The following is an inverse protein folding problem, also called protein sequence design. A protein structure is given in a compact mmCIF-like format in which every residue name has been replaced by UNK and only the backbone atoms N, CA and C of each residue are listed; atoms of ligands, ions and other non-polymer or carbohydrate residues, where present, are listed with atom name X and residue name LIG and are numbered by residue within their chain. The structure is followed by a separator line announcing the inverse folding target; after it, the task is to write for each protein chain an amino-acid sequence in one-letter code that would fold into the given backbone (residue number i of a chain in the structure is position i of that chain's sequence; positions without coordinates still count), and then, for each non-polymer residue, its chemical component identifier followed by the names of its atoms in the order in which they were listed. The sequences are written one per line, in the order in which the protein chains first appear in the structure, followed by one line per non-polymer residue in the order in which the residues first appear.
data_IF_728452061334
#
_entry.id   IF_728452061334
#
_cell.length_a   1.000
_cell.length_b   1.000
_cell.length_c   1.000
_cell.angle_alpha   90.00
_cell.angle_beta   90.00
_cell.angle_gamma   90.00
#
_symmetry.space_group_name_H-M   'P 1'
#
loop_
_entity.id
_entity.type
_entity.pdbx_description
1 polymer ?
#
# COMPACT_ATOMS: atom_id res chain seq x y z
N UNK A 1 -55.71 -4.68 -1.36
CA UNK A 1 -54.30 -4.98 -1.73
C UNK A 1 -52.87 -3.77 -1.02
N UNK A 2 -52.00 -4.88 -0.56
CA UNK A 2 -51.06 -4.36 0.59
C UNK A 2 -49.83 -4.68 -0.42
N UNK A 3 -49.07 -3.71 -0.88
CA UNK A 3 -48.03 -3.32 -1.30
C UNK A 3 -46.78 -3.91 -0.39
N UNK A 4 -45.95 -4.53 -0.93
CA UNK A 4 -44.91 -4.98 0.35
C UNK A 4 -43.94 -5.00 -0.45
N UNK A 5 -43.15 -3.74 -0.58
CA UNK A 5 -42.28 -3.14 -0.71
C UNK A 5 -40.77 -4.06 -0.10
N UNK A 6 -40.36 -5.32 -0.46
CA UNK A 6 -39.02 -6.29 -0.24
C UNK A 6 -37.98 -5.09 -0.25
N UNK A 7 -37.51 -4.78 0.72
CA UNK A 7 -35.65 -4.12 1.15
C UNK A 7 -35.09 -5.43 0.51
N UNK A 8 -34.33 -5.67 -0.42
CA UNK A 8 -33.34 -6.29 -0.67
C UNK A 8 -32.30 -5.71 0.36
N UNK A 9 -31.93 -6.13 1.50
CA UNK A 9 -30.93 -6.23 2.31
C UNK A 9 -29.53 -6.13 1.70
N UNK A 10 -29.11 -5.89 0.92
CA UNK A 10 -27.68 -5.64 0.67
C UNK A 10 -26.59 -6.87 1.71
N UNK A 11 -26.64 -7.52 2.05
CA UNK A 11 -25.87 -8.47 2.88
C UNK A 11 -24.23 -8.39 2.28
N UNK A 12 -23.34 -7.36 2.90
CA UNK A 12 -22.33 -7.91 2.71
C UNK A 12 -21.52 -8.78 2.85
N UNK A 13 -21.26 -9.49 2.08
CA UNK A 13 -20.69 -11.54 2.11
C UNK A 13 -19.01 -11.16 2.86
N UNK A 14 -19.24 -11.37 3.66
CA UNK A 14 -17.48 -11.47 4.37
C UNK A 14 -16.70 -12.00 3.48
N UNK A 15 -15.78 -11.62 2.73
CA UNK A 15 -14.74 -12.55 2.38
C UNK A 15 -13.71 -12.25 3.45
N UNK A 16 -13.33 -14.04 3.40
CA UNK A 16 -11.88 -14.22 4.07
C UNK A 16 -10.70 -14.78 3.24
N UNK A 17 -10.05 -13.60 3.10
CA UNK A 17 -8.53 -13.84 2.36
C UNK A 17 -7.78 -14.09 2.87
N UNK A 18 -7.78 -15.27 3.85
CA UNK A 18 -6.70 -16.13 4.33
C UNK A 18 -5.61 -14.93 4.42
N UNK A 19 -5.62 -13.94 4.92
CA UNK A 19 -4.52 -13.48 5.54
C UNK A 19 -4.65 -13.30 7.14
N UNK A 20 -3.74 -13.13 7.50
CA UNK A 20 -3.10 -13.38 8.98
C UNK A 20 -4.05 -12.48 9.95
N UNK A 21 -4.34 -12.92 11.25
CA UNK A 21 -4.89 -12.37 12.28
C UNK A 21 -4.22 -11.53 12.82
N UNK A 22 -2.70 -11.60 13.03
CA UNK A 22 -2.28 -10.75 13.47
C UNK A 22 -1.63 -9.14 12.72
N UNK A 23 -1.29 -9.53 11.38
CA UNK A 23 -1.91 -8.10 9.88
C UNK A 23 -3.12 -7.71 10.58
N UNK A 24 -4.22 -8.30 10.14
CA UNK A 24 -5.50 -7.47 10.24
C UNK A 24 -5.46 -7.03 11.62
N UNK A 25 -5.00 -7.52 12.96
CA UNK A 25 -5.38 -6.88 14.06
C UNK A 25 -4.16 -5.25 14.10
N UNK A 26 -2.64 -5.41 13.55
CA UNK A 26 -1.88 -4.40 13.54
C UNK A 26 -2.70 -3.69 12.78
N UNK A 27 -2.69 -3.88 11.28
CA UNK A 27 -3.85 -2.50 10.03
C UNK A 27 -4.38 -1.78 11.34
N UNK A 28 -6.02 -2.64 12.02
CA UNK A 28 -6.61 -1.91 12.83
C UNK A 28 -6.36 -1.47 13.72
N UNK A 29 -4.65 -1.48 14.51
CA UNK A 29 -4.82 -0.61 15.73
C UNK A 29 -3.79 1.03 14.86
N UNK A 30 -3.12 0.69 13.19
CA UNK A 30 -2.81 1.68 12.73
C UNK A 30 -4.15 2.84 12.02
N UNK A 31 -5.20 2.52 12.36
CA UNK A 31 -6.54 3.00 11.70
C UNK A 31 -6.15 2.89 9.86
N UNK A 32 -6.16 1.82 9.46
CA UNK A 32 -6.26 1.09 8.08
C UNK A 32 -7.50 0.32 8.24
N UNK A 33 -8.00 1.08 7.09
CA UNK A 33 -9.72 0.49 6.70
C UNK A 33 -9.32 -0.55 6.00
N UNK A 34 -9.01 -2.14 6.10
CA UNK A 34 -8.73 -2.96 5.91
C UNK A 34 -10.19 -3.69 4.41
N UNK A 35 -11.24 -3.38 5.02
CA UNK A 35 -12.29 -3.41 4.40
C UNK A 35 -12.59 -2.74 3.04
N UNK A 36 -12.43 -1.27 3.17
CA UNK A 36 -12.32 -0.50 2.49
C UNK A 36 -11.45 -0.81 1.55
N UNK A 37 -9.99 -0.99 1.71
CA UNK A 37 -8.87 -1.70 0.82
C UNK A 37 -8.95 -2.94 -0.17
N UNK A 38 -9.96 -3.88 0.41
CA UNK A 38 -10.11 -5.34 0.21
C UNK A 38 -11.32 -4.79 -0.97
N UNK A 39 -12.37 -4.16 -0.48
CA UNK A 39 -13.54 -3.83 -1.58
C UNK A 39 -12.92 -2.97 -2.94
N UNK A 40 -12.01 -2.15 -2.50
CA UNK A 40 -11.22 -1.45 -3.92
C UNK A 40 -10.21 -1.94 -4.30
N UNK A 41 -9.32 -2.86 -4.18
CA UNK A 41 -8.84 -4.12 -5.00
C UNK A 41 -9.84 -5.68 -5.41
N UNK A 42 -11.10 -5.90 -4.84
CA UNK A 42 -11.77 -6.39 -5.60
C UNK A 42 -12.66 -6.05 -6.55
N UNK A 43 -13.06 -4.97 -6.53
CA UNK A 43 -13.59 -4.14 -7.78
C UNK A 43 -12.97 -3.78 -8.74
N UNK A 44 -11.16 -3.24 -8.52
CA UNK A 44 -10.94 -3.44 -9.73
C UNK A 44 -10.36 -4.72 -10.54
N UNK A 45 -10.67 -5.75 -9.71
CA UNK A 45 -10.51 -7.24 -10.03
C UNK A 45 -11.35 -7.82 -10.66
N UNK A 46 -12.56 -7.60 -10.59
CA UNK A 46 -13.98 -8.22 -11.09
C UNK A 46 -14.12 -7.89 -12.25
N UNK A 47 -13.13 -6.47 -12.70
CA UNK A 47 -13.01 -6.53 -14.33
C UNK A 47 -11.78 -6.82 -15.39
N UNK A 48 -11.49 -8.34 -14.52
CA UNK A 48 -10.50 -8.70 -15.25
C UNK A 48 -10.67 -9.83 -16.48
N UNK A 49 -10.03 -10.10 -17.25
CA UNK A 49 -10.41 -11.09 -18.21
C UNK A 49 -10.55 -12.34 -18.14
N UNK A 50 -11.85 -13.03 -18.85
CA UNK A 50 -12.45 -14.41 -18.43
C UNK A 50 -11.38 -15.23 -19.21
N UNK A 51 -10.19 -15.34 -18.96
CA UNK A 51 -9.35 -16.14 -20.11
C UNK A 51 -8.52 -16.94 -18.87
N UNK A 52 -7.81 -17.98 -19.57
CA UNK A 52 -6.62 -18.86 -19.27
C UNK A 52 -5.70 -18.90 -19.83
N UNK A 53 -4.90 -17.65 -20.53
CA UNK A 53 -3.85 -17.99 -21.05
C UNK A 53 -2.76 -16.72 -20.06
N UNK A 54 -1.50 -17.08 -20.52
CA UNK A 54 -0.74 -16.49 -19.93
C UNK A 54 -0.65 -14.88 -19.94
N UNK A 55 -1.28 -14.35 -21.25
CA UNK A 55 -1.67 -12.94 -21.16
C UNK A 55 -2.49 -12.16 -20.42
N UNK A 56 -4.21 -13.57 -20.26
CA UNK A 56 -4.81 -12.71 -19.02
C UNK A 56 -4.23 -12.78 -17.39
N UNK A 57 -3.23 -13.76 -17.21
CA UNK A 57 -2.84 -13.69 -15.79
C UNK A 57 -1.75 -12.23 -16.18
N UNK A 58 -1.02 -11.96 -16.97
CA UNK A 58 -0.29 -10.92 -16.71
C UNK A 58 -1.26 -9.21 -16.96
N UNK A 59 -2.40 -9.23 -17.97
CA UNK A 59 -3.28 -8.90 -17.83
C UNK A 59 -4.03 -8.81 -16.27
N UNK A 60 -4.20 -9.42 -15.52
CA UNK A 60 -4.76 -9.67 -13.80
C UNK A 60 -3.79 -8.86 -13.27
N UNK A 61 -2.50 -9.62 -13.22
CA UNK A 61 -1.21 -9.07 -12.51
C UNK A 61 -1.67 -7.35 -12.63
N UNK A 62 -2.11 -6.72 -14.18
CA UNK A 62 -1.03 -5.30 -14.08
C UNK A 62 -3.16 -4.35 -13.80
N UNK A 63 -3.95 -5.28 -13.97
CA UNK A 63 -5.16 -4.57 -13.11
C UNK A 63 -4.77 -4.43 -11.38
N UNK A 64 -4.12 -5.62 -11.18
CA UNK A 64 -3.90 -6.08 -9.38
C UNK A 64 -3.63 -4.61 -9.26
N UNK A 65 -1.97 -4.83 -9.57
CA UNK A 65 -0.97 -3.98 -9.36
C UNK A 65 -1.03 -2.08 -9.46
N UNK A 66 -2.26 -1.65 -10.78
CA UNK A 66 -3.02 -0.64 -10.96
C UNK A 66 -3.38 0.09 -9.88
N UNK A 67 -4.30 -1.00 -9.03
CA UNK A 67 -5.07 -0.61 -8.06
C UNK A 67 -4.43 -0.85 -6.37
N UNK A 68 -3.38 -1.46 -6.74
CA UNK A 68 -2.75 -1.20 -5.50
C UNK A 68 -1.59 0.14 -5.42
N UNK A 69 -1.39 0.81 -6.43
CA UNK A 69 -0.42 2.00 -7.14
C UNK A 69 -0.93 2.70 -6.69
N UNK A 70 -2.51 3.12 -6.55
CA UNK A 70 -3.55 4.12 -6.13
C UNK A 70 -3.33 4.28 -4.62
N UNK A 71 -3.37 3.50 -3.80
CA UNK A 71 -3.10 2.84 -2.04
C UNK A 71 -1.65 3.34 -1.61
N UNK A 72 -1.00 2.60 -2.59
CA UNK A 72 1.05 2.98 -2.77
C UNK A 72 1.11 4.61 -2.26
N UNK A 73 0.38 4.60 -3.32
CA UNK A 73 0.77 6.50 -3.94
C UNK A 73 0.12 7.69 -2.50
N UNK A 74 -1.31 7.32 -2.05
CA UNK A 74 -2.04 7.74 -0.92
C UNK A 74 -0.99 7.74 0.34
N UNK A 75 -0.41 6.85 0.95
CA UNK A 75 0.85 6.41 2.20
C UNK A 75 1.92 6.79 2.11
N UNK A 76 2.62 7.25 0.42
CA UNK A 76 3.74 7.18 0.42
C UNK A 76 4.83 5.87 0.28
N UNK A 77 4.07 4.58 0.54
CA UNK A 77 4.80 3.39 0.16
C UNK A 77 5.37 2.67 -0.65
N UNK A 78 5.61 1.83 -0.79
CA UNK A 78 6.36 0.33 -1.88
C UNK A 78 5.79 -0.51 -1.59
N UNK A 79 5.67 -1.77 -2.02
CA UNK A 79 5.16 -2.79 -1.49
C UNK A 79 5.87 -4.38 -2.29
N UNK A 80 6.63 -5.17 -1.36
CA UNK A 80 7.39 -6.48 -2.27
C UNK A 80 6.20 -7.28 -2.79
N UNK A 81 6.65 -7.31 -4.31
CA UNK A 81 5.03 -8.35 -4.88
C UNK A 81 6.47 -9.84 -5.52
N UNK A 82 7.32 -9.40 -5.28
CA UNK A 82 8.46 -10.96 -5.95
C UNK A 82 9.53 -11.13 -5.89
N UNK A 83 10.02 -12.02 -5.59
CA UNK A 83 11.80 -12.37 -5.45
C UNK A 83 12.14 -13.75 -5.96
N UNK A 84 13.62 -13.50 -6.27
CA UNK A 84 14.00 -14.80 -6.83
C UNK A 84 15.69 -14.88 -6.87
N UNK A 85 15.84 -16.05 -6.99
CA UNK A 85 17.57 -16.29 -6.56
C UNK A 85 18.20 -16.47 -8.31
N UNK A 86 18.61 -15.52 -8.67
CA UNK A 86 19.53 -15.57 -9.66
C UNK A 86 20.22 -17.18 -10.35
N UNK A 87 20.30 -17.89 -11.19
CA UNK A 87 21.28 -18.96 -11.00
C UNK A 87 22.25 -18.65 -11.45
N UNK A 88 23.42 -19.06 -10.31
CA UNK A 88 24.73 -19.09 -10.40
C UNK A 88 25.37 -18.20 -9.88
N UNK A 89 24.25 -17.33 -9.36
CA UNK A 89 24.72 -16.14 -8.11
C UNK A 89 24.13 -16.13 -7.59
N UNK A 90 25.38 -16.17 -5.89
CA UNK A 90 24.25 -16.48 -4.58
C UNK A 90 23.54 -14.82 -4.36
N UNK A 91 22.45 -14.26 -5.33
CA UNK A 91 22.16 -12.59 -5.00
C UNK A 91 20.36 -12.78 -5.14
N UNK A 92 20.02 -12.50 -4.44
CA UNK A 92 18.52 -12.48 -4.18
C UNK A 92 18.30 -11.17 -4.72
N UNK A 93 17.44 -11.15 -5.98
CA UNK A 93 16.67 -10.15 -6.83
C UNK A 93 15.25 -10.13 -5.91
N UNK A 94 14.91 -8.70 -5.47
CA UNK A 94 13.68 -8.82 -5.30
C UNK A 94 12.53 -7.80 -5.69
N UNK A 95 11.40 -7.79 -6.41
CA UNK A 95 10.42 -7.35 -6.91
C UNK A 95 9.53 -6.48 -6.19
N UNK A 96 9.49 -4.91 -6.66
CA UNK A 96 8.83 -4.29 -5.69
C UNK A 96 8.06 -3.72 -6.29
N UNK A 97 6.90 -3.11 -5.87
CA UNK A 97 5.73 -1.87 -6.67
C UNK A 97 5.68 -0.70 -5.67
N UNK A 98 5.95 0.05 -6.50
CA UNK A 98 6.01 1.23 -6.17
C UNK A 98 5.39 2.39 -6.49
N UNK A 99 5.20 3.47 -6.08
CA UNK A 99 3.82 4.67 -6.57
C UNK A 99 3.59 4.58 -8.03
N UNK A 100 4.41 4.37 -8.95
CA UNK A 100 4.23 5.01 -10.50
C UNK A 100 4.38 3.76 -10.69
N UNK A 101 5.94 2.70 -10.79
CA UNK A 101 6.21 1.36 -11.84
C UNK A 101 6.80 0.66 -10.54
N UNK A 102 7.03 -0.55 -11.32
CA UNK A 102 7.71 -2.03 -10.87
C UNK A 102 9.04 -1.43 -11.25
N UNK A 103 9.95 -1.92 -9.76
CA UNK A 103 11.37 -2.26 -10.37
C UNK A 103 11.98 -3.19 -9.54
N UNK A 104 13.08 -4.03 -10.09
CA UNK A 104 13.81 -5.07 -9.06
C UNK A 104 15.06 -4.62 -8.00
N UNK A 105 15.21 -4.96 -7.14
CA UNK A 105 16.28 -4.29 -6.29
C UNK A 105 16.86 -5.52 -6.00
N UNK A 106 18.77 -5.41 -6.48
CA UNK A 106 19.98 -6.51 -6.18
C UNK A 106 20.62 -5.86 -5.31
N UNK A 107 21.68 -6.83 -5.22
CA UNK A 107 22.96 -6.37 -4.00
C UNK A 107 24.47 -6.80 -4.42
N UNK A 108 24.82 -5.77 -5.55
CA UNK A 108 26.06 -5.72 -6.07
C UNK A 108 27.34 -5.32 -5.44
N UNK A 109 27.78 -5.94 -4.64
CA UNK A 109 28.95 -5.27 -3.86
C UNK A 109 28.58 -4.71 -2.85
N UNK A 110 27.68 -5.27 -1.83
CA UNK A 110 26.94 -4.60 -1.03
C UNK A 110 25.89 -3.49 -1.24
N UNK A 111 25.58 -2.89 -2.11
CA UNK A 111 24.89 -1.66 -2.48
C UNK A 111 23.16 -1.98 -3.36
N UNK A 112 22.28 -1.22 -2.67
CA UNK A 112 21.21 -1.90 -3.20
C UNK A 112 21.11 -1.32 -4.40
N UNK A 113 21.76 -2.24 -5.64
CA UNK A 113 20.96 -1.56 -7.27
C UNK A 113 18.79 -1.38 -7.21
N UNK A 114 18.59 -0.55 -8.33
CA UNK A 114 16.91 -0.23 -8.69
C UNK A 114 17.32 -0.37 -10.02
N UNK A 115 16.61 -1.20 -10.74
CA UNK A 115 15.93 -1.02 -11.96
C UNK A 115 14.39 -0.97 -12.75
N UNK A 116 13.86 -0.18 -13.30
CA UNK A 116 12.78 -0.38 -13.70
C UNK A 116 12.22 -1.23 -14.49
N UNK A 117 11.31 -2.07 -14.11
CA UNK A 117 10.79 -2.48 -15.26
C UNK A 117 9.80 -2.60 -16.13
N UNK A 118 9.80 -2.40 -17.17
CA UNK A 118 8.72 -1.80 -18.05
C UNK A 118 7.59 -3.02 -18.10
N UNK A 119 7.96 -4.09 -18.14
CA UNK A 119 6.56 -5.11 -18.65
C UNK A 119 6.43 -5.80 -17.10
N UNK A 120 5.01 -6.05 -16.94
CA UNK A 120 4.97 -7.16 -15.90
C UNK A 120 5.57 -8.70 -16.40
N UNK A 121 5.34 -9.11 -17.71
CA UNK A 121 5.59 -10.32 -18.37
C UNK A 121 7.04 -10.47 -17.80
N UNK A 122 8.06 -9.41 -17.82
CA UNK A 122 9.28 -10.08 -17.58
C UNK A 122 9.85 -10.70 -16.15
N UNK A 123 8.65 -10.32 -15.27
CA UNK A 123 8.93 -10.94 -14.10
C UNK A 123 7.48 -11.87 -13.51
N UNK A 124 7.02 -12.06 -14.56
CA UNK A 124 5.76 -13.06 -13.97
C UNK A 124 5.88 -13.97 -13.07
N UNK A 125 6.73 -14.63 -13.53
CA UNK A 125 7.33 -16.01 -13.02
C UNK A 125 8.00 -16.13 -11.70
N UNK A 126 8.50 -14.57 -11.23
CA UNK A 126 8.85 -14.61 -9.82
C UNK A 126 8.05 -13.77 -9.01
N UNK A 127 6.57 -13.45 -9.49
CA UNK A 127 5.61 -12.66 -8.72
C UNK A 127 5.00 -14.06 -8.06
N UNK A 128 4.89 -13.07 -6.41
CA UNK A 128 4.48 -13.65 -5.25
C UNK A 128 3.10 -13.76 -5.59
N UNK A 129 2.26 -14.68 -4.76
CA UNK A 129 0.53 -15.05 -5.36
C UNK A 129 0.18 -13.34 -5.02
N UNK A 130 -1.22 -13.20 -5.50
CA UNK A 130 -2.23 -12.05 -4.85
C UNK A 130 -2.51 -12.25 -3.38
N UNK A 131 -2.44 -12.92 -2.68
CA UNK A 131 -2.65 -13.29 -1.53
C UNK A 131 -1.38 -12.64 -0.75
N UNK A 132 -0.21 -12.95 -1.02
CA UNK A 132 1.23 -12.95 -0.10
C UNK A 132 1.20 -11.29 -0.53
N UNK A 133 0.81 -10.96 -1.88
CA UNK A 133 0.88 -9.77 -2.05
C UNK A 133 0.22 -8.39 -1.35
N UNK A 134 -0.87 -9.18 -1.15
CA UNK A 134 -1.96 -8.34 -0.48
C UNK A 134 -1.39 -8.26 1.41
N UNK A 135 -1.13 -9.34 1.60
CA UNK A 135 -0.65 -9.02 3.16
C UNK A 135 0.74 -8.55 3.13
N UNK A 136 1.33 -8.78 1.89
CA UNK A 136 2.92 -7.22 2.18
C UNK A 136 2.00 -6.14 1.53
N UNK A 137 1.13 -5.87 1.63
CA UNK A 137 0.47 -4.73 0.97
C UNK A 137 0.29 -3.90 2.38
N UNK A 138 -0.27 -4.57 3.27
CA UNK A 138 -1.29 -4.14 4.64
C UNK A 138 -0.41 -4.00 5.17
N UNK A 139 0.71 -5.00 5.45
CA UNK A 139 1.81 -4.50 6.28
C UNK A 139 2.25 -3.57 6.03
N UNK A 140 2.83 -2.79 5.18
CA UNK A 140 3.41 -2.06 4.42
C UNK A 140 2.86 -0.14 4.18
N UNK A 141 1.49 -0.41 4.00
CA UNK A 141 0.25 0.47 4.14
C UNK A 141 0.08 0.88 5.93
N UNK A 142 0.07 -0.68 6.96
CA UNK A 142 0.31 -0.29 8.49
C UNK A 142 1.65 0.43 8.34
N UNK A 143 2.69 0.22 8.11
CA UNK A 143 4.09 0.92 8.42
C UNK A 143 3.99 2.43 7.87
N UNK A 144 3.79 2.38 7.08
CA UNK A 144 3.51 3.62 6.88
C UNK A 144 2.41 5.00 6.83
N UNK A 145 1.84 4.00 7.71
CA UNK A 145 0.04 4.90 8.66
C UNK A 145 0.87 5.13 9.89
N UNK A 146 1.62 3.84 10.66
CA UNK A 146 2.20 4.60 11.71
C UNK A 146 3.43 5.40 11.82
N UNK A 147 4.17 5.32 10.62
CA UNK A 147 5.37 6.43 10.82
C UNK A 147 4.60 8.00 10.21
N UNK A 148 3.63 7.81 9.47
CA UNK A 148 2.76 9.59 8.95
C UNK A 148 2.18 10.11 9.97
N UNK A 149 1.75 8.80 11.40
CA UNK A 149 1.09 9.69 12.57
C UNK A 149 2.30 9.64 13.72
N UNK A 150 3.77 9.49 13.42
CA UNK A 150 4.27 10.04 14.01
C UNK A 150 5.14 11.44 13.46
N UNK A 151 5.26 11.40 12.14
CA UNK A 151 5.92 12.74 11.55
C UNK A 151 4.66 13.98 11.67
N UNK A 152 3.11 13.48 11.84
CA UNK A 152 2.74 14.55 11.90
C UNK A 152 2.49 15.25 13.72
N UNK A 153 2.36 14.23 14.40
CA UNK A 153 3.13 14.42 16.09
C UNK A 153 4.10 15.50 16.33
N UNK A 154 5.22 15.06 15.47
CA UNK A 154 6.35 16.04 15.60
C UNK A 154 6.26 17.49 14.69
N UNK A 155 5.02 17.09 13.71
CA UNK A 155 4.86 18.49 12.99
C UNK A 155 4.22 19.86 14.08
N UNK A 156 3.24 18.85 14.49
CA UNK A 156 2.01 19.93 15.69
C UNK A 156 3.13 20.49 16.94
N UNK A 157 4.13 19.40 17.36
CA UNK A 157 5.01 20.19 18.34
C UNK A 157 5.76 21.06 17.76
N UNK A 158 6.36 21.07 16.84
CA UNK A 158 7.05 22.43 16.15
C UNK A 158 6.10 23.38 15.88
N UNK A 159 5.27 23.31 15.15
CA UNK A 159 3.98 24.29 15.06
C UNK A 159 3.82 25.32 16.74
N UNK A 160 3.33 24.03 17.37
CA UNK A 160 2.90 24.81 18.75
C UNK A 160 4.73 25.70 19.56
N UNK A 161 5.49 25.17 19.26
CA UNK A 161 6.74 25.77 19.77
C UNK A 161 7.01 27.37 18.40
N UNK A 162 6.80 27.16 17.55
CA UNK A 162 6.95 28.59 16.85
C UNK A 162 5.83 29.15 17.19
N UNK A 163 5.06 29.16 18.08
CA UNK A 163 3.48 30.17 18.33
C UNK A 163 4.15 30.66 19.82
N UNK A 164 4.36 29.68 20.50
CA UNK A 164 5.55 30.09 21.60
C UNK A 164 6.01 31.09 21.79
N UNK A 165 7.23 31.12 20.91
CA UNK A 165 7.72 31.99 20.41
C UNK A 165 7.67 33.49 19.77
N UNK A 166 7.03 33.68 18.99
CA UNK A 166 5.85 34.55 18.37
C UNK A 166 5.27 35.51 19.35
N UNK A 167 4.43 34.38 20.50
CA UNK A 167 3.72 34.96 21.21
C UNK A 167 4.41 35.91 22.17
N UNK A 168 5.96 35.45 22.64
CA UNK A 168 6.68 35.64 23.25
C UNK A 168 7.43 37.19 23.17
N UNK A 169 7.13 37.34 21.84
CA UNK A 169 8.33 38.04 21.22
C UNK A 169 7.10 39.33 21.05
N UNK A 170 5.95 39.41 20.82
CA UNK A 170 5.08 40.60 20.75
C UNK A 170 4.70 41.75 22.15
N UNK A 171 5.26 40.99 23.06
CA UNK A 171 4.78 41.44 24.64
C UNK A 171 5.86 42.26 25.16
N UNK A 172 7.22 43.29 24.45
CA UNK A 172 8.03 43.67 23.97
C UNK A 172 7.73 45.23 23.75
N UNK A 173 7.14 45.68 23.01
CA UNK A 173 6.82 46.85 22.55
C UNK A 173 5.61 47.93 22.64
N UNK A 174 4.96 47.45 24.03
CA UNK A 174 4.11 48.46 24.96
C UNK A 174 4.34 48.98 26.23
N UNK A 175 6.01 49.27 26.61
CA UNK A 175 6.11 50.00 27.92
C UNK A 175 7.09 50.92 27.41
N UNK A 176 7.24 51.72 26.82
CA UNK A 176 7.69 53.09 27.04
C UNK A 176 6.98 54.25 25.33
N UNK A 177 6.02 55.43 26.38
CA UNK A 177 5.54 56.19 26.12
C UNK A 177 4.52 56.95 27.13
#
# INVERSE_FOLDING_TARGET
MSDKTESKTDTKQKLTLGISKAVINKAKSAGINISEITEQLLTAMTFSPKGNTRDDVVAAYKVFFDAIQVLLAKYGAEVQVGRYLHEGIDEEVVVYLGRKTLYKESFDSGLPIREEISNVEDVLDFLSNPKEILENLIKQLTAAAEENQRKLAELDFARRLIKTLDDEGGDKKNHEA
#
